data_IF_530052379887
#
_entry.id   IF_530052379887
#
_cell.length_a   1.000
_cell.length_b   1.000
_cell.length_c   1.000
_cell.angle_alpha   90.00
_cell.angle_beta   90.00
_cell.angle_gamma   90.00
#
_symmetry.space_group_name_H-M   'P 1'
#
loop_
_entity.id
_entity.type
_entity.pdbx_description
1 polymer ?
#
# COMPACT_ATOMS: atom_id res chain seq x y z
N UNK A 1 -4.68 -18.65 22.86
CA UNK A 1 -5.44 -17.04 22.48
C UNK A 1 -4.87 -17.01 21.12
N UNK A 2 -5.37 -16.75 19.97
CA UNK A 2 -4.59 -16.04 18.36
C UNK A 2 -4.00 -14.73 18.91
N UNK A 3 -3.19 -14.63 18.81
CA UNK A 3 -3.00 -13.15 18.75
C UNK A 3 -3.74 -12.38 17.71
N UNK A 4 -4.39 -11.17 17.66
CA UNK A 4 -4.71 -10.18 17.02
C UNK A 4 -4.38 -10.01 15.69
N UNK A 5 -4.22 -10.11 14.65
CA UNK A 5 -3.63 -9.55 13.48
C UNK A 5 -2.13 -10.54 13.30
N UNK A 6 -2.58 -11.72 12.93
CA UNK A 6 -1.24 -12.91 12.81
C UNK A 6 -0.72 -12.66 11.37
N UNK A 7 0.79 -12.46 11.38
CA UNK A 7 1.31 -12.99 10.39
C UNK A 7 0.62 -13.74 9.09
N UNK A 8 0.61 -13.06 7.68
CA UNK A 8 -0.27 -13.53 6.57
C UNK A 8 0.89 -14.89 6.40
N UNK A 9 0.01 -16.20 6.19
CA UNK A 9 0.38 -17.26 5.69
C UNK A 9 1.29 -17.27 4.34
N UNK A 10 2.82 -18.29 4.41
CA UNK A 10 2.85 -18.12 3.00
C UNK A 10 1.94 -18.88 2.24
N UNK A 11 2.04 -18.30 1.07
CA UNK A 11 0.93 -18.99 -0.07
C UNK A 11 1.43 -20.73 -0.43
N UNK A 12 0.64 -21.21 -0.70
CA UNK A 12 0.56 -22.62 -0.91
C UNK A 12 0.73 -22.48 -2.62
N UNK A 13 1.27 -23.58 -3.65
CA UNK A 13 1.76 -23.16 -4.41
C UNK A 13 0.69 -22.86 -5.71
N UNK A 14 -0.35 -23.25 -5.85
CA UNK A 14 -1.61 -22.68 -6.32
C UNK A 14 -1.58 -21.10 -6.37
N UNK A 15 -1.63 -20.78 -5.38
CA UNK A 15 -1.75 -19.30 -5.09
C UNK A 15 -0.38 -18.38 -5.20
N UNK A 16 0.62 -19.21 -4.73
CA UNK A 16 1.74 -18.08 -5.29
C UNK A 16 1.62 -17.98 -6.97
N UNK A 17 1.31 -19.04 -7.72
CA UNK A 17 1.42 -19.31 -9.15
C UNK A 17 0.32 -18.40 -9.79
N UNK A 18 -1.13 -18.34 -9.01
CA UNK A 18 -1.98 -17.25 -8.81
C UNK A 18 -1.08 -16.07 -9.51
N UNK A 19 -0.88 -15.56 -8.07
CA UNK A 19 0.04 -14.22 -7.33
C UNK A 19 1.65 -14.17 -9.16
N UNK A 20 2.17 -15.01 -9.29
CA UNK A 20 3.36 -14.50 -10.39
C UNK A 20 2.45 -14.29 -11.66
N UNK A 21 1.43 -15.36 -12.12
CA UNK A 21 0.75 -15.19 -13.19
C UNK A 21 0.15 -14.01 -13.85
N UNK A 22 -0.60 -13.04 -12.56
CA UNK A 22 -1.23 -12.50 -12.50
C UNK A 22 0.00 -10.86 -12.48
N UNK A 23 1.07 -10.71 -12.08
CA UNK A 23 2.08 -9.75 -12.70
C UNK A 23 3.44 -10.31 -13.71
N UNK A 24 3.40 -11.48 -14.20
CA UNK A 24 3.90 -12.21 -15.06
C UNK A 24 3.73 -11.03 -16.64
N UNK A 25 2.29 -10.96 -16.90
CA UNK A 25 1.97 -10.37 -17.97
C UNK A 25 2.36 -8.81 -18.61
N UNK A 26 3.51 -8.32 -17.27
CA UNK A 26 3.58 -7.02 -16.97
C UNK A 26 2.84 -5.96 -16.78
N UNK A 27 3.71 -5.02 -16.37
CA UNK A 27 3.15 -3.71 -15.57
C UNK A 27 3.11 -2.52 -16.14
N UNK A 28 2.59 -1.74 -16.36
CA UNK A 28 2.57 -0.44 -17.26
C UNK A 28 2.09 0.87 -16.56
N UNK A 29 2.98 1.73 -16.60
CA UNK A 29 2.71 3.59 -16.29
C UNK A 29 1.39 3.56 -16.64
N UNK A 30 0.08 4.37 -16.32
CA UNK A 30 -1.07 4.40 -17.19
C UNK A 30 -1.28 5.80 -17.29
N UNK A 31 -0.97 6.52 -15.63
CA UNK A 31 -1.04 7.75 -16.18
C UNK A 31 -1.07 8.51 -14.50
N UNK A 32 -1.40 9.33 -13.87
CA UNK A 32 -1.15 10.25 -13.06
C UNK A 32 -2.41 11.03 -12.72
N UNK A 33 -2.86 11.27 -11.66
CA UNK A 33 -3.95 11.85 -11.50
C UNK A 33 -3.83 12.90 -10.52
N UNK A 34 -4.46 14.20 -10.81
CA UNK A 34 -4.48 15.42 -10.16
C UNK A 34 -5.76 16.05 -9.58
N UNK A 35 -7.01 15.43 -10.65
CA UNK A 35 -8.03 15.73 -10.11
C UNK A 35 -9.47 14.19 -10.48
N UNK A 36 -10.34 14.03 -9.78
CA UNK A 36 -11.07 13.05 -9.66
C UNK A 36 -12.25 12.89 -11.05
N UNK A 37 -12.00 13.57 -11.98
CA UNK A 37 -12.47 13.43 -13.37
C UNK A 37 -11.34 13.16 -14.10
N UNK A 38 -10.13 13.10 -13.72
CA UNK A 38 -8.83 12.22 -14.66
C UNK A 38 -8.66 10.71 -14.38
N UNK A 39 -9.33 9.88 -13.11
CA UNK A 39 -9.47 9.14 -12.71
C UNK A 39 -9.47 8.09 -14.24
N UNK A 40 -8.72 7.07 -14.40
CA UNK A 40 -9.42 5.91 -15.56
C UNK A 40 -10.99 5.29 -15.23
N UNK A 41 -11.42 4.53 -16.12
CA UNK A 41 -12.31 3.65 -16.36
C UNK A 41 -12.48 3.05 -14.87
N UNK A 42 -13.37 2.55 -14.20
CA UNK A 42 -13.67 1.66 -12.75
C UNK A 42 -13.98 0.13 -13.19
N UNK A 43 -13.30 -0.52 -14.36
CA UNK A 43 -13.49 -1.45 -15.26
C UNK A 43 -12.46 -2.66 -14.78
N UNK A 44 -11.85 -2.44 -13.84
CA UNK A 44 -10.56 -3.23 -13.00
C UNK A 44 -11.10 -2.92 -11.59
N UNK A 45 -10.44 -4.58 -10.79
CA UNK A 45 -10.27 -4.44 -9.95
C UNK A 45 -9.01 -3.74 -9.55
N UNK A 46 -9.50 -2.31 -8.33
CA UNK A 46 -8.04 -1.57 -8.04
C UNK A 46 -7.60 -2.21 -5.80
N UNK A 47 -6.13 -1.93 -6.75
CA UNK A 47 -5.87 -1.69 -5.12
C UNK A 47 -4.85 -0.47 -4.55
N UNK A 48 -4.54 0.07 -3.47
CA UNK A 48 -3.75 1.32 -3.57
C UNK A 48 -2.77 0.82 -2.25
N UNK A 49 -1.50 1.60 -2.41
CA UNK A 49 -0.59 1.62 -1.84
C UNK A 49 -0.55 3.01 -0.80
N UNK A 50 -0.30 2.95 0.20
CA UNK A 50 -0.32 4.10 1.31
C UNK A 50 0.57 3.99 1.81
N UNK A 51 1.09 5.24 2.11
CA UNK A 51 2.33 5.09 3.01
C UNK A 51 3.55 6.29 3.07
N UNK A 52 3.58 6.83 4.37
CA UNK A 52 5.11 7.91 4.28
C UNK A 52 5.80 7.90 3.43
N UNK A 53 6.46 9.13 3.25
CA UNK A 53 7.40 9.39 2.29
C UNK A 53 8.72 8.45 3.14
N UNK A 54 9.10 7.59 1.32
CA UNK A 54 10.29 7.24 2.27
C UNK A 54 10.13 5.32 2.86
N UNK A 55 8.93 4.74 2.80
CA UNK A 55 8.42 4.08 3.74
C UNK A 55 9.15 2.56 2.98
N UNK A 56 9.14 3.03 1.69
CA UNK A 56 9.58 1.99 0.62
C UNK A 56 8.61 1.34 -0.57
N UNK A 57 7.58 2.30 -0.52
CA UNK A 57 6.28 2.35 -1.59
C UNK A 57 6.83 2.13 -2.93
N UNK A 58 7.50 2.59 -3.23
CA UNK A 58 8.23 2.87 -5.23
C UNK A 58 9.05 1.42 -5.05
N UNK A 59 9.43 1.10 -4.03
CA UNK A 59 10.41 0.14 -3.95
C UNK A 59 9.66 -1.76 -4.22
N UNK A 60 8.63 -1.76 -3.29
CA UNK A 60 7.66 -2.51 -3.26
C UNK A 60 6.63 -2.83 -4.37
N UNK A 61 6.49 -1.53 -4.47
CA UNK A 61 5.67 -1.74 -6.71
C UNK A 61 6.86 -2.01 -7.43
N UNK A 62 7.63 -1.45 -7.59
CA UNK A 62 8.62 -2.38 -8.62
C UNK A 62 9.40 -3.70 -7.79
N UNK A 63 8.87 -4.15 -6.85
CA UNK A 63 9.24 -6.02 -6.65
C UNK A 63 8.10 -6.41 -6.88
N UNK A 64 6.74 -6.14 -6.52
CA UNK A 64 5.70 -6.55 -6.83
C UNK A 64 5.66 -6.79 -8.53
N UNK A 65 6.09 -6.14 -9.24
CA UNK A 65 6.19 -5.82 -10.83
C UNK A 65 6.97 -6.55 -11.54
N UNK A 66 8.31 -6.87 -10.74
CA UNK A 66 9.54 -7.22 -11.70
C UNK A 66 10.27 -5.97 -12.13
N UNK A 67 9.69 -4.65 -12.33
CA UNK A 67 10.19 -3.94 -13.10
C UNK A 67 11.04 -2.49 -12.30
N UNK A 68 11.93 -2.25 -13.03
CA UNK A 68 13.33 -1.42 -11.80
C UNK A 68 12.67 -0.29 -12.42
N UNK A 69 12.47 0.38 -11.93
CA UNK A 69 11.92 2.46 -12.34
C UNK A 69 10.65 2.26 -12.62
N UNK A 70 9.56 1.33 -12.54
CA UNK A 70 8.13 1.10 -12.94
C UNK A 70 7.70 2.51 -11.96
N UNK A 71 7.65 2.59 -10.73
CA UNK A 71 7.35 3.59 -9.90
C UNK A 71 8.63 4.10 -8.97
N UNK A 72 8.85 5.43 -9.33
CA UNK A 72 9.93 6.52 -8.85
C UNK A 72 9.52 6.61 -7.83
N UNK A 73 10.38 6.65 -6.70
CA UNK A 73 10.57 7.65 -6.13
C UNK A 73 10.53 8.90 -6.09
N UNK A 74 9.31 10.00 -5.98
CA UNK A 74 9.73 10.88 -6.17
C UNK A 74 10.07 12.19 -4.57
N UNK A 75 11.97 12.22 -5.04
CA UNK A 75 12.14 13.10 -3.48
C UNK A 75 12.08 14.61 -3.85
N UNK A 76 11.30 15.70 -4.47
CA UNK A 76 11.35 16.59 -5.12
C UNK A 76 9.67 17.31 -3.94
N UNK A 77 10.43 17.89 -2.98
CA UNK A 77 9.40 18.36 -2.11
C UNK A 77 8.34 19.36 -3.45
N UNK A 78 7.40 19.66 -3.34
CA UNK A 78 6.31 20.80 -4.12
C UNK A 78 5.94 20.14 -5.19
N UNK A 79 6.14 19.01 -6.23
CA UNK A 79 6.03 18.57 -6.86
C UNK A 79 4.40 18.10 -6.86
N UNK A 80 3.07 18.30 -7.43
CA UNK A 80 1.71 17.64 -7.81
C UNK A 80 2.09 16.81 -6.97
N UNK A 81 1.42 16.15 -6.12
CA UNK A 81 1.18 14.71 -5.66
C UNK A 81 -0.18 14.14 -6.15
N UNK A 82 0.19 13.50 -7.05
CA UNK A 82 -0.19 12.80 -8.30
C UNK A 82 -0.82 11.49 -7.55
N UNK A 83 -1.98 11.03 -7.98
CA UNK A 83 -2.17 9.29 -7.46
C UNK A 83 -1.82 8.52 -9.36
N UNK A 84 -1.11 7.63 -9.37
CA UNK A 84 -0.24 7.02 -10.03
C UNK A 84 -1.32 5.77 -10.11
N UNK A 85 -1.80 5.25 -11.71
CA UNK A 85 -2.01 4.46 -11.76
C UNK A 85 -1.09 3.89 -12.81
N UNK A 86 -1.16 2.19 -12.27
CA UNK A 86 -0.36 1.38 -13.00
C UNK A 86 -1.24 0.16 -13.68
N UNK A 87 -1.40 -0.30 -14.90
CA UNK A 87 -1.80 -1.13 -15.09
C UNK A 87 -1.02 -2.83 -14.95
N UNK A 88 -2.05 -3.74 -14.52
CA UNK A 88 -1.47 -5.16 -14.39
C UNK A 88 -2.43 -5.95 -14.78
N UNK A 89 -1.68 -6.89 -15.88
CA UNK A 89 -2.86 -7.73 -16.63
C UNK A 89 -3.74 -6.43 -17.35
N UNK A 90 -4.85 -7.18 -17.68
CA UNK A 90 -6.27 -6.73 -18.01
C UNK A 90 -7.19 -6.36 -16.71
N UNK A 91 -6.90 -7.20 -15.80
CA UNK A 91 -7.61 -7.52 -14.46
C UNK A 91 -7.44 -6.46 -13.61
N UNK A 92 -6.31 -6.02 -13.37
CA UNK A 92 -6.12 -4.78 -12.25
C UNK A 92 -5.50 -3.45 -12.69
N UNK A 93 -5.53 -2.85 -11.36
CA UNK A 93 -4.88 -1.69 -11.64
C UNK A 93 -3.88 -1.89 -9.56
N UNK A 94 -2.83 -1.02 -9.98
CA UNK A 94 -2.09 -0.61 -9.09
C UNK A 94 -2.28 0.43 -9.21
N UNK A 95 -2.35 0.83 -7.62
CA UNK A 95 -2.43 2.29 -7.36
C UNK A 95 -1.88 3.05 -6.45
N UNK A 96 -0.77 3.34 -6.62
CA UNK A 96 0.04 4.24 -6.12
C UNK A 96 -0.40 5.79 -5.51
N UNK A 97 -0.35 5.83 -4.29
CA UNK A 97 -1.43 7.24 -3.64
C UNK A 97 0.18 7.81 -3.21
N UNK A 98 -0.20 9.23 -3.36
CA UNK A 98 1.34 10.22 -2.76
C UNK A 98 1.48 10.10 -1.33
N UNK A 99 3.13 9.93 -1.15
CA UNK A 99 3.47 9.45 0.04
C UNK A 99 2.78 10.50 1.27
N UNK A 100 2.44 10.17 2.04
CA UNK A 100 2.43 11.63 3.07
C UNK A 100 3.08 11.91 4.32
N UNK A 101 3.06 13.09 5.26
CA UNK A 101 3.89 12.61 6.41
C UNK A 101 5.31 14.01 5.66
N UNK A 102 4.77 14.54 4.21
CA UNK A 102 6.02 16.02 4.21
C UNK A 102 5.83 16.85 5.34
N UNK A 103 6.75 17.41 6.13
CA UNK A 103 6.68 18.43 7.16
C UNK A 103 7.12 19.51 6.07
N UNK A 104 7.37 19.77 4.69
CA UNK A 104 7.35 21.16 4.26
C UNK A 104 6.66 21.66 3.04
N UNK A 105 5.37 20.73 2.69
CA UNK A 105 4.94 21.24 1.64
C UNK A 105 4.18 22.36 1.83
N UNK A 106 3.89 23.36 1.27
CA UNK A 106 2.35 24.60 1.47
C UNK A 106 1.60 23.84 1.79
N UNK A 107 0.70 24.55 2.79
CA UNK A 107 -0.66 24.09 3.29
C UNK A 107 -1.95 23.79 2.39
N UNK A 108 -1.62 25.16 1.13
CA UNK A 108 -2.89 24.52 0.20
C UNK A 108 -2.86 23.32 -0.50
N UNK A 109 -1.14 22.94 -0.72
CA UNK A 109 -0.88 21.84 -1.88
C UNK A 109 -1.54 20.43 -0.96
N UNK A 110 -1.21 21.02 0.22
CA UNK A 110 -1.66 19.95 1.30
C UNK A 110 -3.38 19.09 1.82
N UNK A 111 -3.78 20.50 1.57
CA UNK A 111 -5.20 20.40 1.60
C UNK A 111 -6.08 19.89 0.15
N UNK A 112 -5.44 20.13 -1.02
CA UNK A 112 -5.62 20.14 -2.01
C UNK A 112 -5.83 18.48 -2.39
N UNK A 113 -4.43 17.70 -1.95
CA UNK A 113 -4.15 16.82 -1.82
C UNK A 113 -5.09 15.68 -1.04
N UNK A 114 -5.10 15.93 0.44
CA UNK A 114 -6.23 15.81 1.00
C UNK A 114 -7.57 15.31 0.91
N UNK A 115 -7.86 16.76 0.11
CA UNK A 115 -9.45 16.38 -0.37
C UNK A 115 -9.38 15.52 -1.91
N UNK A 116 -8.61 15.24 -2.68
CA UNK A 116 -8.54 14.47 -3.72
C UNK A 116 -7.96 12.99 -2.78
N UNK A 117 -7.80 13.07 -2.17
CA UNK A 117 -7.34 11.51 -1.41
C UNK A 117 -8.35 10.81 -0.71
N UNK A 118 -8.85 11.90 -0.12
CA UNK A 118 -10.34 11.24 0.39
C UNK A 118 -11.81 11.25 -0.69
N UNK A 119 -11.58 12.11 -1.49
CA UNK A 119 -12.58 11.62 -2.58
C UNK A 119 -12.17 10.29 -3.16
N UNK A 120 -11.20 10.11 -3.43
CA UNK A 120 -10.83 8.77 -4.21
C UNK A 120 -11.06 7.37 -3.11
N UNK A 121 -10.94 7.53 -2.11
CA UNK A 121 -11.12 6.76 -1.08
C UNK A 121 -12.50 6.51 -0.82
N UNK A 122 -13.49 7.77 -0.59
CA UNK A 122 -14.90 7.38 -0.18
C UNK A 122 -16.42 7.23 -1.78
N UNK A 123 -15.19 7.88 -2.66
CA UNK A 123 -16.06 7.17 -4.08
C UNK A 123 -15.26 6.50 -4.88
N UNK A 124 -14.67 6.23 -4.92
CA UNK A 124 -13.92 4.73 -6.01
C UNK A 124 -14.71 3.38 -5.88
N UNK A 125 -15.75 3.18 -6.43
CA UNK A 125 -16.14 1.72 -6.50
C UNK A 125 -15.19 0.74 -6.92
N UNK A 126 -14.55 0.53 -7.78
CA UNK A 126 -13.58 0.08 -8.18
C UNK A 126 -12.35 -0.48 -7.09
N UNK A 127 -11.97 0.11 -5.99
CA UNK A 127 -11.01 -0.19 -5.33
C UNK A 127 -11.64 -0.78 -4.00
N UNK A 128 -10.70 -1.83 -3.67
CA UNK A 128 -11.28 -3.47 -2.86
C UNK A 128 -10.43 -3.51 -1.84
N UNK A 129 -8.80 -2.64 -1.77
CA UNK A 129 -7.92 -3.10 -0.65
C UNK A 129 -7.20 -1.86 -0.81
N UNK A 130 -7.18 -1.14 0.42
CA UNK A 130 -5.79 -0.46 0.98
C UNK A 130 -4.48 -1.19 1.11
N UNK A 131 -3.48 -1.12 0.35
CA UNK A 131 -2.47 -1.64 1.80
C UNK A 131 -1.64 -0.48 2.31
N UNK A 132 -1.61 -0.68 3.68
CA UNK A 132 -0.97 0.26 4.14
C UNK A 132 0.55 0.37 4.55
N UNK A 133 1.48 0.58 4.22
CA UNK A 133 2.84 0.62 4.53
C UNK A 133 3.30 1.31 5.61
N UNK A 134 3.82 0.33 6.53
CA UNK A 134 4.76 0.94 7.82
C UNK A 134 6.29 0.51 7.51
N UNK A 135 7.45 1.01 7.60
CA UNK A 135 8.07 0.74 7.91
C UNK A 135 8.93 0.02 9.44
N UNK A 136 9.29 -1.27 9.02
CA UNK A 136 9.75 -1.86 10.37
C UNK A 136 10.49 -1.60 11.09
N UNK A 137 11.40 -1.03 11.10
CA UNK A 137 12.35 0.06 11.82
C UNK A 137 11.69 1.02 13.11
N UNK A 138 10.46 1.63 12.60
CA UNK A 138 9.43 2.53 13.22
C UNK A 138 8.37 2.60 13.72
N UNK A 139 7.45 1.99 13.39
CA UNK A 139 6.17 1.39 13.70
C UNK A 139 5.32 2.14 12.99
N UNK A 140 3.73 1.82 13.78
CA UNK A 140 3.04 2.72 13.19
C UNK A 140 3.10 4.27 14.00
N UNK A 141 3.22 5.47 13.54
CA UNK A 141 3.46 6.65 13.91
C UNK A 141 1.54 7.73 13.54
N UNK A 142 1.99 8.84 14.76
CA UNK A 142 0.67 9.88 14.41
C UNK A 142 -0.01 9.75 13.40
N UNK A 143 0.67 10.18 12.50
CA UNK A 143 0.61 10.40 10.99
C UNK A 143 0.13 9.08 10.21
N UNK A 144 0.27 7.98 10.53
CA UNK A 144 -0.29 6.72 10.28
C UNK A 144 -1.77 6.44 10.15
N UNK A 145 -1.91 6.66 11.83
CA UNK A 145 -2.98 6.80 12.46
C UNK A 145 -4.16 7.52 11.51
N UNK A 146 -3.53 8.56 11.40
CA UNK A 146 -4.73 9.70 10.35
C UNK A 146 -4.91 9.03 9.36
N UNK A 147 -4.18 8.04 8.53
CA UNK A 147 -4.71 7.90 7.11
C UNK A 147 -5.39 6.45 7.53
N UNK A 148 -5.34 5.87 8.85
CA UNK A 148 -5.85 4.08 9.18
C UNK A 148 -7.25 4.99 9.58
N UNK A 149 -7.52 5.98 10.07
CA UNK A 149 -8.70 6.77 10.57
C UNK A 149 -9.52 7.05 8.94
N UNK A 150 -8.85 7.35 8.01
CA UNK A 150 -9.29 8.18 6.80
C UNK A 150 -10.16 7.14 6.24
N UNK A 151 -9.45 6.00 6.31
CA UNK A 151 -9.81 4.20 5.45
C UNK A 151 -11.22 3.97 6.40
N UNK A 152 -11.30 3.72 7.83
CA UNK A 152 -12.16 3.81 8.42
C UNK A 152 -13.34 4.46 7.65
N UNK A 153 -13.08 5.47 7.90
CA UNK A 153 -14.31 6.85 7.93
C UNK A 153 -15.01 6.66 6.55
N UNK A 154 -14.02 6.18 5.70
CA UNK A 154 -13.82 5.74 3.67
C UNK A 154 -14.64 4.45 3.88
N UNK A 155 -14.99 3.90 5.15
CA UNK A 155 -15.38 2.32 4.93
C UNK A 155 -14.77 1.42 3.64
N UNK A 156 -13.11 1.74 3.42
CA UNK A 156 -12.14 0.88 2.94
C UNK A 156 -11.26 -0.16 3.70
N UNK A 157 -11.40 -1.20 3.15
CA UNK A 157 -11.01 -2.51 3.93
C UNK A 157 -9.08 -2.01 3.45
N UNK A 158 -8.62 -2.32 4.99
CA UNK A 158 -6.79 -1.97 4.78
C UNK A 158 -6.51 -3.13 5.23
N UNK A 159 -4.94 -3.07 4.87
CA UNK A 159 -4.20 -4.23 5.01
C UNK A 159 -2.86 -3.76 5.19
N UNK A 160 -2.09 -3.94 6.41
CA UNK A 160 -1.15 -3.67 6.73
C UNK A 160 0.35 -4.35 6.13
N UNK A 161 0.97 -3.79 5.69
CA UNK A 161 2.45 -4.53 5.19
C UNK A 161 3.17 -3.82 5.45
N UNK A 162 4.22 -4.83 6.73
CA UNK A 162 5.26 -4.14 6.93
C UNK A 162 6.82 -3.85 5.94
N UNK A 163 7.25 -2.67 6.00
CA UNK A 163 8.25 -2.40 4.79
C UNK A 163 10.21 -2.81 5.24
N UNK A 164 10.67 -3.26 4.56
CA UNK A 164 11.98 -3.24 4.87
C UNK A 164 12.37 -3.81 6.53
N UNK A 165 11.60 -5.40 6.04
CA UNK A 165 12.13 -6.28 7.74
C UNK A 165 13.65 -7.05 7.28
N UNK A 166 14.09 -6.33 6.23
CA UNK A 166 15.88 -6.61 6.57
C UNK A 166 16.68 -5.67 7.00
N UNK A 167 16.32 -4.38 7.33
CA UNK A 167 16.86 -2.99 8.32
C UNK A 167 16.30 -3.41 9.75
N UNK A 168 15.75 -4.67 10.21
CA UNK A 168 15.57 -4.42 11.60
C UNK A 168 16.06 -5.92 12.33
N UNK A 169 16.52 -5.76 13.43
CA UNK A 169 16.99 -7.19 14.49
C UNK A 169 16.33 -7.98 14.69
N UNK A 170 16.45 -9.72 14.46
CA UNK A 170 15.27 -10.46 14.61
C UNK A 170 14.60 -9.96 15.57
N UNK A 171 15.38 -9.49 17.02
CA UNK A 171 14.90 -9.47 18.40
C UNK A 171 13.84 -8.30 18.77
N UNK A 172 13.84 -7.23 17.58
CA UNK A 172 13.29 -5.84 17.69
C UNK A 172 11.87 -6.12 17.43
N UNK A 173 11.91 -7.20 15.75
CA UNK A 173 10.83 -7.45 15.10
C UNK A 173 9.17 -7.66 15.93
N UNK A 174 9.87 -8.82 17.20
CA UNK A 174 7.92 -9.34 17.94
C UNK A 174 7.52 -7.73 18.55
N UNK A 175 8.45 -6.70 19.23
CA UNK A 175 8.26 -5.44 19.47
C UNK A 175 7.08 -4.39 18.91
N UNK A 176 7.85 -4.81 17.75
CA UNK A 176 7.34 -3.29 16.66
C UNK A 176 6.28 -4.00 15.92
N UNK A 177 5.95 -5.77 15.73
CA UNK A 177 4.47 -6.41 15.66
C UNK A 177 3.67 -5.81 16.58
N UNK A 178 3.73 -6.40 18.01
CA UNK A 178 2.57 -5.90 19.32
C UNK A 178 2.88 -4.31 18.89
N UNK A 179 3.25 -3.31 18.69
CA UNK A 179 2.71 -2.24 18.84
C UNK A 179 1.81 -1.71 17.39
N UNK A 180 2.20 -2.43 16.49
CA UNK A 180 1.40 -2.24 14.81
C UNK A 180 0.06 -3.01 15.54
N UNK A 181 0.08 -4.37 15.76
CA UNK A 181 -1.55 -4.83 16.42
C UNK A 181 -2.15 -4.40 17.30
N UNK A 182 -1.43 -3.55 18.54
CA UNK A 182 -2.17 -2.57 18.93
C UNK A 182 -2.57 -1.31 18.20
N UNK A 183 -2.14 -0.82 17.46
CA UNK A 183 -2.68 0.08 16.73
C UNK A 183 -3.68 -0.32 15.66
N UNK A 184 -3.15 -1.52 14.84
CA UNK A 184 -4.63 -2.04 14.17
C UNK A 184 -5.72 -2.53 14.72
N UNK A 185 -5.89 -3.27 16.18
CA UNK A 185 -6.69 -3.44 17.03
C UNK A 185 -8.18 -2.32 17.13
N UNK A 186 -7.36 -1.14 17.20
CA UNK A 186 -8.39 0.38 17.09
C UNK A 186 -9.17 0.34 16.09
N UNK A 187 -9.36 0.11 14.75
CA UNK A 187 -8.83 0.35 13.04
C UNK A 187 -10.27 -0.81 12.69
N UNK A 188 -11.60 -0.55 13.09
CA UNK A 188 -12.73 -1.49 12.56
C UNK A 188 -12.51 -2.35 10.77
N UNK A 189 -11.95 -1.30 9.80
CA UNK A 189 -11.85 -1.48 8.58
C UNK A 189 -10.09 -2.04 8.44
N UNK A 190 -9.33 -2.65 9.44
CA UNK A 190 -8.47 -3.11 9.29
C UNK A 190 -8.53 -4.92 8.77
N UNK A 191 -7.57 -5.39 7.49
CA UNK A 191 -7.94 -6.73 7.28
C UNK A 191 -7.00 -7.48 8.36
N UNK A 192 -7.65 -8.84 8.66
CA UNK A 192 -7.06 -9.21 10.10
C UNK A 192 -5.94 -9.71 10.34
N UNK A 193 -4.50 -9.38 9.43
CA UNK A 193 -3.38 -10.25 8.81
C UNK A 193 -2.29 -8.93 8.21
N UNK A 194 -1.39 -9.32 9.15
CA UNK A 194 -0.18 -8.56 8.52
C UNK A 194 0.61 -9.33 7.46
N UNK A 195 1.33 -8.59 6.48
CA UNK A 195 2.41 -8.85 5.62
C UNK A 195 3.80 -8.08 5.68
N UNK A 196 4.44 -8.86 6.11
CA UNK A 196 5.68 -8.54 6.39
C UNK A 196 6.73 -8.88 5.44
N UNK A 197 7.54 -7.67 4.52
CA UNK A 197 8.24 -7.65 3.13
C UNK A 197 9.82 -6.92 3.82
N UNK A 198 10.28 -7.39 2.57
CA UNK A 198 11.53 -6.68 1.67
C UNK A 198 11.65 -6.88 0.84
N UNK A 199 11.43 -5.83 -0.41
CA UNK A 199 11.99 -5.47 -1.44
C UNK A 199 13.17 -5.54 -1.86
N UNK A 200 14.19 -5.96 -0.86
CA UNK A 200 15.58 -6.30 -1.11
C UNK A 200 16.16 -7.24 -0.96
N UNK A 201 15.59 -8.27 -0.32
CA UNK A 201 15.84 -9.76 0.04
C UNK A 201 14.40 -10.32 -0.82
N UNK A 202 13.23 -9.76 -1.33
CA UNK A 202 12.26 -10.28 -1.83
C UNK A 202 11.37 -11.21 -0.97
N UNK A 203 11.48 -11.26 0.42
CA UNK A 203 10.95 -11.43 1.71
C UNK A 203 9.49 -10.71 1.63
N UNK A 204 8.30 -12.02 1.67
CA UNK A 204 7.20 -11.69 1.71
C UNK A 204 6.32 -10.98 0.29
N UNK A 205 7.19 -10.80 -0.77
CA UNK A 205 6.87 -10.42 -1.99
C UNK A 205 5.93 -11.56 -3.00
N UNK A 206 6.09 -12.55 -2.52
CA UNK A 206 5.13 -13.50 -3.33
C UNK A 206 3.61 -13.83 -2.36
N UNK A 207 3.84 -13.53 -0.93
CA UNK A 207 2.52 -13.67 -0.23
C UNK A 207 1.93 -12.27 -0.92
N UNK A 208 2.58 -11.25 -0.89
CA UNK A 208 1.75 -9.92 -1.16
C UNK A 208 0.77 -10.25 -2.94
N UNK A 209 1.69 -10.85 -3.55
CA UNK A 209 0.92 -11.00 -5.29
C UNK A 209 0.06 -11.67 -4.90
N UNK A 210 -0.01 -13.06 -4.34
CA UNK A 210 -1.26 -13.65 -4.25
C UNK A 210 -1.96 -13.16 -3.34
N UNK A 211 -1.93 -12.31 -2.34
CA UNK A 211 -3.00 -11.85 -1.79
C UNK A 211 -3.44 -10.89 -2.93
N UNK A 212 -2.90 -9.90 -3.51
CA UNK A 212 -3.34 -8.79 -4.64
C UNK A 212 -4.34 -10.10 -5.90
N UNK A 213 -3.53 -10.98 -6.14
CA UNK A 213 -4.30 -12.07 -6.88
C UNK A 213 -5.67 -12.52 -6.76
N UNK A 214 -5.87 -12.99 -5.17
CA UNK A 214 -7.37 -13.36 -4.96
C UNK A 214 -8.18 -12.35 -4.66
N UNK A 215 -7.92 -10.51 -4.36
CA UNK A 215 -9.04 -10.06 -4.03
C UNK A 215 -9.71 -9.56 -5.53
N UNK A 216 -11.24 -10.04 -5.25
CA UNK A 216 -12.54 -9.89 -6.39
C UNK A 216 -13.24 -8.52 -6.34
#
# INVERSE_FOLDING_TARGET
MQLPFPLAPEPDEMSRENGRLLFARGSDFLKGVVAMSGLPPADRIEVCFAGRSNVGKSSLINALTGRKGLARASNTPGRTQEINFFTTDESHYLVDLPGYGFANAPLPVVEKWQRLLKQYLSGRQSLRRAFVLIDSRHGVKKVDEEILSLLDSSAVTFQCVMTKADKIKVHQMDKVLDQVRGALSKHPAAFPEIIVTSSEKGVGIDTLRSTIAHIQ
#
